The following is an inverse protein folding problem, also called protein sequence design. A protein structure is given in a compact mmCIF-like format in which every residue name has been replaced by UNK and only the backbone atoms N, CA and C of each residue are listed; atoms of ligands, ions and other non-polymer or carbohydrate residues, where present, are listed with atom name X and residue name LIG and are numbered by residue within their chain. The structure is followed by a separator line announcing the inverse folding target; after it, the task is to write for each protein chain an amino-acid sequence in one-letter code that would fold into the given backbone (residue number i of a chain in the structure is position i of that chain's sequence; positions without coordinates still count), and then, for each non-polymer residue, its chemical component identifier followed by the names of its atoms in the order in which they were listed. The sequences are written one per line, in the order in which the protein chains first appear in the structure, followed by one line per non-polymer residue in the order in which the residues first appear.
data_IF_433974563023
#
_entry.id   IF_433974563023
#
_cell.length_a   1.000
_cell.length_b   1.000
_cell.length_c   1.000
_cell.angle_alpha   90.00
_cell.angle_beta   90.00
_cell.angle_gamma   90.00
#
_symmetry.space_group_name_H-M   'P 1'
#
loop_
_entity.id
_entity.type
_entity.pdbx_description
1 polymer ?
#
# COMPACT_ATOMS: atom_id res chain seq x y z
N UNK A 1 -56.60 25.47 -47.08
CA UNK A 1 -55.99 23.94 -46.45
C UNK A 1 -55.29 23.38 -47.21
N UNK A 2 -53.84 23.57 -46.67
CA UNK A 2 -52.92 22.01 -46.75
C UNK A 2 -51.51 22.61 -46.07
N UNK A 3 -51.18 21.48 -45.60
CA UNK A 3 -50.58 21.16 -44.02
C UNK A 3 -49.19 21.51 -44.18
N UNK A 4 -48.67 21.67 -42.63
CA UNK A 4 -47.67 21.95 -41.73
C UNK A 4 -46.86 21.13 -42.06
N UNK A 5 -46.13 20.78 -42.55
CA UNK A 5 -44.79 19.60 -42.61
C UNK A 5 -43.34 20.03 -41.43
N UNK A 6 -43.54 19.25 -40.67
CA UNK A 6 -42.40 19.49 -39.70
C UNK A 6 -41.13 18.55 -40.46
N UNK A 7 -39.88 19.45 -40.18
CA UNK A 7 -38.42 18.86 -40.43
C UNK A 7 -38.14 18.08 -39.10
N UNK A 8 -38.50 16.53 -39.42
CA UNK A 8 -37.77 15.62 -38.67
C UNK A 8 -36.18 15.80 -38.46
N UNK A 9 -35.77 15.72 -37.06
CA UNK A 9 -34.10 15.48 -37.12
C UNK A 9 -34.31 13.94 -36.42
N UNK A 10 -33.54 13.28 -38.22
CA UNK A 10 -33.56 11.80 -37.67
C UNK A 10 -31.94 12.31 -36.81
N UNK A 11 -31.94 11.93 -35.52
CA UNK A 11 -30.91 11.54 -34.47
C UNK A 11 -30.55 9.83 -35.21
N UNK A 12 -29.57 9.88 -36.12
CA UNK A 12 -28.71 8.34 -36.33
C UNK A 12 -27.99 8.06 -35.24
N UNK A 13 -28.08 7.84 -34.26
CA UNK A 13 -26.83 7.42 -33.36
C UNK A 13 -26.70 6.11 -33.95
N UNK A 14 -25.58 6.26 -34.47
CA UNK A 14 -24.27 5.28 -34.65
C UNK A 14 -23.62 5.22 -33.70
N UNK A 15 -22.79 3.39 -32.79
CA UNK A 15 -22.25 3.51 -31.64
C UNK A 15 -20.98 4.25 -32.61
N UNK A 16 -20.44 5.47 -31.91
CA UNK A 16 -19.30 6.03 -31.80
C UNK A 16 -18.43 4.97 -31.18
N UNK A 17 -17.71 4.12 -32.27
CA UNK A 17 -16.57 3.39 -31.57
C UNK A 17 -15.72 4.53 -31.02
N UNK A 18 -15.07 4.62 -29.87
CA UNK A 18 -14.07 5.32 -29.32
C UNK A 18 -13.11 4.75 -30.27
N UNK A 19 -12.26 4.78 -31.24
CA UNK A 19 -11.28 4.17 -31.45
C UNK A 19 -10.00 5.33 -30.49
N UNK A 20 -9.93 4.81 -29.47
CA UNK A 20 -8.55 5.50 -28.55
C UNK A 20 -7.60 5.53 -29.50
N UNK A 21 -7.35 6.45 -30.59
CA UNK A 21 -5.89 6.92 -31.19
C UNK A 21 -5.06 6.96 -29.87
N UNK A 22 -4.53 5.84 -29.20
CA UNK A 22 -3.58 5.81 -28.19
C UNK A 22 -1.91 5.36 -28.83
N UNK A 23 -1.96 7.00 -29.71
CA UNK A 23 -0.48 7.74 -30.13
C UNK A 23 0.37 8.89 -29.95
N UNK A 24 0.23 8.57 -28.50
CA UNK A 24 1.64 9.00 -27.75
C UNK A 24 1.52 9.11 -25.95
N UNK A 25 1.51 7.46 -25.94
CA UNK A 25 2.54 7.24 -24.62
C UNK A 25 3.81 7.04 -24.46
N UNK A 26 4.65 7.92 -24.84
CA UNK A 26 5.69 8.12 -24.68
C UNK A 26 6.26 8.04 -23.24
N UNK A 27 5.16 8.27 -22.25
CA UNK A 27 5.73 8.18 -20.95
C UNK A 27 5.54 6.49 -20.28
N UNK A 28 6.19 6.02 -20.15
CA UNK A 28 5.75 4.51 -19.33
C UNK A 28 4.35 4.73 -18.54
N UNK A 29 3.84 3.81 -18.31
CA UNK A 29 2.46 4.03 -17.45
C UNK A 29 3.03 4.38 -16.38
N UNK A 30 2.50 4.56 -15.31
CA UNK A 30 2.67 4.53 -13.62
C UNK A 30 2.59 3.03 -13.39
N UNK A 31 4.22 2.48 -12.60
CA UNK A 31 4.12 1.38 -12.52
C UNK A 31 5.35 -0.05 -13.64
N UNK A 32 5.20 1.00 -14.61
CA UNK A 32 5.77 -0.04 -15.64
C UNK A 32 7.47 -0.54 -15.69
N UNK A 33 8.03 0.36 -14.74
CA UNK A 33 9.35 -0.34 -14.05
C UNK A 33 9.34 -1.26 -13.00
N UNK A 34 8.30 -1.64 -12.85
CA UNK A 34 7.92 -3.14 -11.51
C UNK A 34 7.92 -4.35 -12.37
N UNK A 35 7.56 -3.94 -13.88
CA UNK A 35 7.83 -5.32 -15.01
C UNK A 35 8.66 -5.40 -15.61
N UNK A 36 9.65 -4.36 -16.01
CA UNK A 36 11.00 -4.73 -16.68
C UNK A 36 12.46 -5.01 -16.32
N UNK A 37 12.36 -5.80 -14.85
CA UNK A 37 13.77 -6.38 -14.16
C UNK A 37 14.46 -5.90 -13.67
N UNK A 38 14.08 -4.51 -13.33
CA UNK A 38 15.54 -3.97 -12.88
C UNK A 38 15.47 -4.36 -10.95
N UNK A 39 14.41 -4.95 -10.71
CA UNK A 39 14.30 -5.93 -9.08
C UNK A 39 15.08 -6.98 -9.25
N UNK A 40 15.19 -7.73 -10.56
CA UNK A 40 15.72 -8.99 -10.05
C UNK A 40 17.24 -9.32 -9.67
N UNK A 41 17.93 -8.12 -9.66
CA UNK A 41 19.41 -8.06 -8.85
C UNK A 41 19.07 -7.59 -7.23
N UNK A 42 17.88 -6.96 -6.56
CA UNK A 42 17.12 -6.43 -5.89
C UNK A 42 17.59 -7.78 -4.63
N UNK A 43 17.97 -8.21 -3.66
CA UNK A 43 18.14 -9.68 -3.24
C UNK A 43 16.84 -9.21 -1.94
N UNK A 44 15.69 -9.48 -2.05
CA UNK A 44 14.98 -9.54 -0.25
C UNK A 44 15.58 -10.12 0.26
N UNK A 45 16.10 -9.73 1.95
CA UNK A 45 17.12 -10.76 3.07
C UNK A 45 15.91 -10.61 4.05
N UNK A 46 14.54 -11.30 3.45
CA UNK A 46 13.59 -11.48 4.83
C UNK A 46 13.24 -10.44 5.90
N UNK A 47 14.01 -9.72 6.09
CA UNK A 47 14.34 -8.28 7.00
C UNK A 47 14.42 -7.21 6.60
N UNK A 48 14.19 -6.28 6.87
CA UNK A 48 14.65 -4.83 6.31
C UNK A 48 15.28 -4.26 7.89
N UNK A 49 16.55 -4.02 7.67
CA UNK A 49 17.60 -3.82 9.33
C UNK A 49 16.63 -2.04 9.68
N UNK A 50 17.19 -1.52 8.44
CA UNK A 50 16.23 -0.20 8.25
C UNK A 50 14.84 0.39 8.55
N UNK A 51 13.97 -0.61 9.01
CA UNK A 51 12.83 -0.70 9.17
C UNK A 51 13.04 -0.19 10.59
N UNK A 52 11.78 1.47 10.66
CA UNK A 52 11.51 1.65 11.70
C UNK A 52 10.16 1.31 12.16
N UNK A 53 9.84 1.05 13.74
CA UNK A 53 8.79 0.17 14.38
C UNK A 53 7.55 1.05 13.98
N UNK A 54 6.53 1.38 13.84
CA UNK A 54 5.28 2.47 13.46
C UNK A 54 4.32 1.89 14.65
N UNK A 55 3.74 2.73 14.99
CA UNK A 55 1.90 2.45 15.46
C UNK A 55 1.32 1.58 14.27
N UNK A 56 0.97 0.57 15.38
CA UNK A 56 -0.11 -0.45 14.82
C UNK A 56 0.50 -1.74 14.24
N UNK A 57 1.87 -1.58 14.32
CA UNK A 57 2.87 -2.40 14.13
C UNK A 57 2.79 -3.62 15.11
N UNK A 58 2.95 -5.55 14.89
CA UNK A 58 2.77 -6.26 16.42
C UNK A 58 4.44 -6.79 16.22
N UNK A 59 4.87 -6.88 17.75
CA UNK A 59 6.01 -7.70 17.59
C UNK A 59 6.18 -8.72 18.43
N UNK A 60 6.27 -9.64 18.19
CA UNK A 60 6.48 -10.76 19.12
C UNK A 60 7.93 -10.50 20.28
N UNK A 61 7.47 -10.56 21.59
CA UNK A 61 8.50 -10.93 22.84
C UNK A 61 8.41 -11.68 23.08
N UNK A 62 9.79 -12.40 23.36
CA UNK A 62 9.80 -13.51 24.46
C UNK A 62 10.85 -13.14 25.26
N UNK A 63 10.47 -13.52 26.94
CA UNK A 63 11.25 -13.45 27.95
C UNK A 63 11.37 -14.78 28.47
N UNK A 64 12.83 -14.54 29.03
CA UNK A 64 13.35 -16.05 29.70
C UNK A 64 14.50 -15.37 31.00
N UNK A 65 14.00 -16.16 32.14
CA UNK A 65 14.67 -16.29 33.57
C UNK A 65 13.99 -15.06 34.37
N UNK A 66 13.31 -15.83 35.25
CA UNK A 66 12.61 -15.01 36.25
C UNK A 66 10.95 -15.36 36.03
N UNK A 67 10.82 -15.16 34.67
CA UNK A 67 9.33 -14.96 34.18
C UNK A 67 9.62 -15.65 32.83
N UNK A 68 8.51 -16.68 32.44
CA UNK A 68 8.32 -16.71 31.24
C UNK A 68 7.34 -15.77 30.70
N UNK A 69 7.36 -15.40 28.95
CA UNK A 69 6.63 -14.42 28.66
C UNK A 69 7.39 -14.58 26.98
N UNK A 70 5.98 -15.08 26.42
CA UNK A 70 5.94 -14.98 24.77
C UNK A 70 4.65 -14.65 24.22
N UNK A 71 4.94 -13.58 23.90
CA UNK A 71 3.22 -12.74 22.93
C UNK A 71 3.70 -11.43 21.96
N UNK A 72 2.34 -11.68 20.94
CA UNK A 72 2.57 -10.93 20.05
C UNK A 72 1.92 -9.31 20.85
N UNK A 73 2.51 -8.55 20.89
CA UNK A 73 2.28 -7.09 21.51
C UNK A 73 1.91 -5.88 20.45
N UNK A 74 0.74 -5.12 20.34
CA UNK A 74 0.82 -4.37 19.49
C UNK A 74 1.03 -2.84 19.97
N UNK A 75 2.00 -1.98 19.15
CA UNK A 75 2.15 -1.11 19.24
C UNK A 75 1.25 0.14 19.29
N UNK A 76 1.13 0.51 20.40
CA UNK A 76 -0.39 1.52 20.53
C UNK A 76 -0.17 3.00 20.23
N UNK A 77 -1.16 3.65 20.16
CA UNK A 77 -1.23 5.10 19.57
C UNK A 77 0.00 6.28 20.22
N UNK A 78 0.56 5.30 21.18
CA UNK A 78 1.37 6.52 21.66
C UNK A 78 3.01 6.29 21.26
N UNK A 79 2.90 5.07 20.53
CA UNK A 79 4.23 4.34 20.21
C UNK A 79 4.75 2.77 21.26
N UNK A 80 4.36 2.90 21.85
CA UNK A 80 4.88 1.78 23.07
C UNK A 80 3.89 0.43 23.11
N UNK A 81 4.92 -0.24 23.54
CA UNK A 81 4.32 -1.73 23.99
C UNK A 81 3.53 -1.93 25.20
N UNK A 82 2.96 -2.57 26.02
CA UNK A 82 2.66 -2.75 27.31
C UNK A 82 3.38 -4.03 27.99
N UNK A 83 4.12 -4.30 28.92
CA UNK A 83 4.74 -5.72 29.17
C UNK A 83 4.01 -5.39 30.54
N UNK A 84 3.26 -6.74 31.02
CA UNK A 84 2.81 -6.95 32.51
C UNK A 84 4.23 -7.00 33.15
N UNK A 85 3.85 -6.01 34.78
CA UNK A 85 4.41 -5.87 35.57
C UNK A 85 5.67 -4.84 35.35
N UNK A 86 6.25 -4.57 34.35
CA UNK A 86 7.08 -3.53 33.67
C UNK A 86 6.65 -1.98 33.02
N UNK A 87 5.14 -2.41 32.29
CA UNK A 87 4.64 -0.97 32.29
C UNK A 87 4.83 -0.75 30.52
N UNK A 88 4.60 0.49 30.48
CA UNK A 88 4.50 0.76 28.62
C UNK A 88 6.05 0.59 28.42
N UNK A 89 6.28 0.40 26.93
CA UNK A 89 7.78 0.45 27.18
C UNK A 89 7.99 1.15 25.61
N UNK A 90 8.68 2.14 25.36
CA UNK A 90 9.17 2.79 23.39
C UNK A 90 9.70 2.23 22.88
N UNK A 91 8.94 1.50 21.44
CA UNK A 91 9.47 1.23 20.73
C UNK A 91 9.61 1.82 19.00
N UNK A 92 8.50 2.93 19.26
CA UNK A 92 8.21 3.74 17.98
C UNK A 92 9.59 4.31 17.70
N UNK A 93 9.77 3.54 16.35
CA UNK A 93 11.02 4.86 15.55
C UNK A 93 12.87 4.01 16.06
N UNK A 94 12.41 2.63 16.98
CA UNK A 94 13.48 2.17 17.04
C UNK A 94 13.86 1.43 15.93
N UNK A 95 14.94 1.09 14.91
CA UNK A 95 15.27 0.61 13.76
C UNK A 95 15.37 -1.25 13.96
N UNK A 96 15.28 -1.93 13.03
CA UNK A 96 14.81 -3.22 13.62
C UNK A 96 16.53 -3.92 13.53
N UNK A 97 17.24 -3.79 13.43
CA UNK A 97 18.62 -3.81 13.85
C UNK A 97 19.10 -3.75 15.18
N UNK A 98 18.24 -2.54 15.88
CA UNK A 98 18.53 -2.31 17.20
C UNK A 98 17.79 -3.18 18.23
N UNK A 99 16.55 -4.16 17.66
CA UNK A 99 16.09 -5.19 18.36
C UNK A 99 16.94 -5.93 19.10
#
# INVERSE_FOLDING_TARGET
MQPAHALAVTQEAAPVRKVVSDTQTRDPVFGNWLFRGEFARESFSGFNPDYRIAIGDKLQVQLWGGVEFDQSLLVDHQGNIFLPKVGPVKVAGVRNEQL
#
